data_IF_710821807431
#
_entry.id   IF_710821807431
#
_cell.length_a   1.000
_cell.length_b   1.000
_cell.length_c   1.000
_cell.angle_alpha   90.00
_cell.angle_beta   90.00
_cell.angle_gamma   90.00
#
_symmetry.space_group_name_H-M   'P 1'
#
loop_
_entity.id
_entity.type
_entity.pdbx_description
1 polymer ?
#
# COMPACT_ATOMS: atom_id res chain seq x y z
N UNK A 1 19.81 -28.64 21.54
CA UNK A 1 18.91 -28.20 20.93
C UNK A 1 19.83 -28.03 19.80
N UNK A 2 19.27 -28.42 18.14
CA UNK A 2 19.45 -28.52 16.91
C UNK A 2 19.46 -27.25 16.72
N UNK A 3 20.41 -26.32 16.08
CA UNK A 3 20.48 -25.40 15.68
C UNK A 3 20.21 -25.62 14.31
N UNK A 4 19.05 -24.79 13.53
CA UNK A 4 19.03 -25.28 12.27
C UNK A 4 19.64 -24.12 11.59
N UNK A 5 20.44 -25.21 10.21
CA UNK A 5 21.61 -24.54 9.47
C UNK A 5 20.44 -23.30 8.87
N UNK A 6 20.90 -22.28 8.51
CA UNK A 6 20.18 -20.81 8.05
C UNK A 6 20.02 -21.20 6.74
N UNK A 7 18.68 -20.72 6.24
CA UNK A 7 18.21 -20.84 4.95
C UNK A 7 18.89 -20.42 4.10
N UNK A 8 19.32 -21.06 3.10
CA UNK A 8 20.95 -20.78 2.35
C UNK A 8 20.53 -19.32 1.78
N UNK A 9 19.46 -18.54 1.68
CA UNK A 9 19.28 -17.44 1.21
C UNK A 9 19.14 -16.49 1.43
N UNK A 10 19.18 -16.58 2.81
CA UNK A 10 17.97 -15.43 3.77
C UNK A 10 19.60 -14.54 4.49
N UNK A 11 19.63 -13.24 4.69
CA UNK A 11 20.75 -12.77 5.47
C UNK A 11 19.89 -12.80 7.13
N UNK A 12 20.84 -12.02 8.11
CA UNK A 12 20.99 -12.97 9.35
C UNK A 12 19.66 -11.21 9.85
N UNK A 13 19.05 -10.79 8.90
CA UNK A 13 17.96 -9.73 9.79
C UNK A 13 17.18 -11.16 9.45
N UNK A 14 16.76 -11.52 7.85
CA UNK A 14 15.63 -12.12 7.95
C UNK A 14 15.53 -13.57 8.43
N UNK A 15 16.93 -14.31 8.72
CA UNK A 15 16.53 -15.28 9.28
C UNK A 15 15.93 -15.40 10.75
N UNK A 16 16.32 -14.10 11.56
CA UNK A 16 16.25 -13.39 12.38
C UNK A 16 14.76 -13.39 13.00
N UNK A 17 14.57 -13.27 11.95
CA UNK A 17 12.28 -12.67 11.54
C UNK A 17 11.86 -13.82 11.55
N UNK A 18 12.00 -14.81 10.47
CA UNK A 18 12.03 -16.08 10.40
C UNK A 18 11.49 -17.10 11.14
N UNK A 19 12.66 -16.94 12.32
CA UNK A 19 12.76 -17.91 13.84
C UNK A 19 12.18 -17.16 14.84
N UNK A 20 12.50 -15.77 15.18
CA UNK A 20 12.67 -15.47 16.77
C UNK A 20 10.94 -16.07 17.03
N UNK A 21 9.76 -15.48 16.61
CA UNK A 21 8.71 -16.13 16.77
C UNK A 21 8.48 -17.40 17.22
N UNK A 22 9.05 -18.15 16.88
CA UNK A 22 8.92 -19.92 17.32
C UNK A 22 9.70 -20.20 18.43
N UNK A 23 10.99 -19.51 18.47
CA UNK A 23 11.97 -20.22 19.20
C UNK A 23 12.09 -19.28 20.48
N UNK A 24 11.03 -18.64 20.65
CA UNK A 24 10.51 -17.57 22.04
C UNK A 24 9.34 -17.88 22.12
N UNK A 25 9.44 -17.33 23.68
CA UNK A 25 7.66 -17.12 24.34
C UNK A 25 6.72 -15.68 23.85
N UNK A 26 7.27 -15.10 22.87
CA UNK A 26 6.74 -14.22 22.48
C UNK A 26 5.28 -14.55 21.83
N UNK A 27 4.17 -13.60 22.14
CA UNK A 27 2.87 -13.82 21.57
C UNK A 27 3.01 -12.95 20.00
N UNK A 28 3.63 -11.90 19.74
CA UNK A 28 3.95 -11.46 18.55
C UNK A 28 5.26 -10.86 17.61
N UNK A 29 4.99 -10.93 16.48
CA UNK A 29 6.82 -10.55 16.14
C UNK A 29 6.18 -9.50 14.66
N UNK A 30 6.77 -8.32 15.24
CA UNK A 30 6.35 -7.23 14.00
C UNK A 30 7.71 -6.98 13.23
N UNK A 31 7.73 -7.06 11.91
CA UNK A 31 8.25 -7.34 10.38
C UNK A 31 8.80 -6.00 9.87
N UNK A 32 9.16 -4.64 10.10
CA UNK A 32 9.58 -3.56 9.93
C UNK A 32 10.26 -3.36 8.86
N UNK A 33 10.34 -3.66 7.29
CA UNK A 33 11.21 -4.07 6.20
C UNK A 33 10.88 -3.30 5.35
N UNK A 34 11.75 -2.47 5.05
CA UNK A 34 11.87 -1.40 3.86
C UNK A 34 11.21 -1.98 2.71
N UNK A 35 11.10 -0.96 1.15
CA UNK A 35 11.12 -1.43 -0.44
C UNK A 35 12.46 -1.91 0.03
N UNK A 36 12.12 -3.78 -0.71
CA UNK A 36 13.05 -4.03 -1.41
C UNK A 36 14.04 -4.58 -0.59
N UNK A 37 13.45 -5.40 0.69
CA UNK A 37 14.07 -6.15 1.64
C UNK A 37 13.68 -7.66 1.50
N UNK A 38 12.65 -8.24 0.68
CA UNK A 38 12.51 -9.36 0.80
C UNK A 38 11.45 -9.85 1.73
N UNK A 39 10.21 -8.76 2.12
CA UNK A 39 9.09 -8.63 2.83
C UNK A 39 8.45 -10.52 2.70
N UNK A 40 8.01 -10.47 1.37
CA UNK A 40 7.82 -11.79 1.18
C UNK A 40 8.20 -13.31 1.34
N UNK A 41 9.43 -13.47 0.67
CA UNK A 41 10.76 -14.14 1.16
C UNK A 41 10.65 -14.35 2.90
N UNK A 42 10.62 -13.36 3.57
CA UNK A 42 10.89 -13.60 5.04
C UNK A 42 9.50 -14.45 5.85
N UNK A 43 8.30 -13.70 4.94
CA UNK A 43 7.05 -14.33 5.77
C UNK A 43 7.13 -15.65 4.98
N UNK A 44 7.68 -16.32 3.89
CA UNK A 44 7.53 -17.79 3.38
C UNK A 44 8.22 -18.33 4.38
N UNK A 45 9.89 -17.65 4.79
CA UNK A 45 10.03 -18.43 5.43
C UNK A 45 10.11 -18.59 7.02
N UNK A 46 9.27 -17.86 7.28
CA UNK A 46 9.03 -17.52 8.46
C UNK A 46 7.49 -18.44 8.88
N UNK A 47 7.07 -18.94 7.72
CA UNK A 47 5.74 -20.02 7.59
C UNK A 47 6.65 -21.38 7.50
N UNK A 48 8.10 -21.60 7.11
CA UNK A 48 8.49 -22.84 6.87
C UNK A 48 9.17 -23.17 8.62
N UNK A 49 10.10 -21.90 8.57
CA UNK A 49 10.15 -22.10 10.41
C UNK A 49 8.88 -22.29 11.31
N UNK A 50 7.40 -21.95 10.96
CA UNK A 50 6.70 -22.45 12.08
C UNK A 50 6.14 -23.64 11.93
N UNK A 51 6.28 -24.34 10.65
CA UNK A 51 5.98 -25.76 10.10
C UNK A 51 7.01 -26.67 10.92
N UNK A 52 8.10 -25.90 10.80
CA UNK A 52 9.47 -26.86 11.11
C UNK A 52 9.81 -26.86 12.58
N UNK A 53 8.68 -26.09 13.67
CA UNK A 53 8.73 -25.85 14.98
C UNK A 53 7.57 -26.93 15.01
N UNK A 54 6.75 -27.30 14.36
CA UNK A 54 5.84 -28.39 15.09
C UNK A 54 4.50 -27.88 14.34
N UNK A 55 4.17 -26.61 14.40
CA UNK A 55 2.78 -25.86 13.51
C UNK A 55 2.18 -26.88 13.08
N UNK A 56 0.67 -27.07 13.25
CA UNK A 56 0.02 -28.01 11.16
C UNK A 56 -0.10 -26.30 10.37
N UNK A 57 -0.08 -26.90 9.48
CA UNK A 57 -0.01 -26.18 8.63
C UNK A 57 -1.57 -25.61 8.38
N UNK A 58 -2.18 -26.25 8.33
CA UNK A 58 -3.21 -26.21 8.28
C UNK A 58 -4.01 -25.30 9.71
N UNK A 59 -3.07 -25.06 10.78
CA UNK A 59 -3.84 -24.46 11.76
C UNK A 59 -2.81 -22.73 11.39
N UNK A 60 -2.25 -22.75 10.48
CA UNK A 60 -1.59 -21.14 10.31
C UNK A 60 -3.39 -20.28 9.13
N UNK A 61 -2.89 -19.31 9.24
CA UNK A 61 -3.99 -18.72 8.52
C UNK A 61 -2.64 -17.17 7.94
N UNK A 62 -2.80 -17.01 6.62
CA UNK A 62 -1.97 -16.07 6.25
C UNK A 62 -3.12 -14.35 5.04
N UNK A 63 -3.25 -13.46 5.69
CA UNK A 63 -3.88 -13.02 5.92
C UNK A 63 -2.91 -11.61 4.88
N UNK A 64 -3.26 -10.63 3.94
CA UNK A 64 -2.96 -9.82 2.61
C UNK A 64 -3.93 -9.01 2.54
N UNK A 65 -3.04 -8.02 2.33
CA UNK A 65 -4.43 -6.52 1.53
C UNK A 65 -4.71 -6.75 0.15
N UNK A 66 -4.39 -7.88 -1.00
CA UNK A 66 -4.43 -7.62 -1.95
C UNK A 66 -4.78 -9.32 -2.41
N UNK A 67 -5.68 -9.62 -3.10
CA UNK A 67 -6.00 -11.09 -4.32
C UNK A 67 -5.03 -11.56 -4.52
N UNK A 68 -3.95 -10.84 -5.40
CA UNK A 68 -2.85 -11.05 -6.25
C UNK A 68 -1.93 -11.10 -5.38
N UNK A 69 -1.55 -10.87 -4.23
CA UNK A 69 -0.37 -11.18 -3.11
C UNK A 69 -0.67 -12.47 -2.45
N UNK A 70 -1.93 -12.84 -1.83
CA UNK A 70 -2.75 -13.71 -1.04
C UNK A 70 -2.05 -15.04 -2.62
N UNK A 71 -2.57 -14.83 -3.84
CA UNK A 71 -2.58 -15.85 -4.90
C UNK A 71 -1.14 -16.34 -5.00
N UNK A 72 -0.39 -15.21 -5.12
CA UNK A 72 1.04 -15.75 -5.75
C UNK A 72 1.86 -16.12 -3.67
N UNK A 73 1.31 -15.64 -2.86
CA UNK A 73 2.06 -16.24 -1.49
C UNK A 73 1.32 -18.23 -1.44
N UNK A 74 0.24 -18.15 -1.72
CA UNK A 74 -0.19 -19.13 -1.76
C UNK A 74 0.48 -20.25 -2.96
N UNK A 75 0.52 -19.37 -3.83
CA UNK A 75 1.39 -20.34 -4.88
C UNK A 75 2.97 -21.49 -4.20
N UNK A 76 3.56 -20.05 -3.71
CA UNK A 76 5.11 -20.69 -3.28
C UNK A 76 5.37 -21.17 -2.37
N UNK A 77 3.95 -21.17 -1.53
CA UNK A 77 4.03 -22.30 -0.53
C UNK A 77 3.59 -23.66 -1.02
N UNK A 78 2.54 -23.66 -1.58
CA UNK A 78 2.01 -25.01 -2.13
C UNK A 78 3.14 -25.36 -3.00
N UNK A 79 4.30 -25.01 -4.22
CA UNK A 79 5.24 -24.94 -4.35
C UNK A 79 6.79 -25.47 -3.15
N UNK A 80 6.22 -25.54 -1.96
CA UNK A 80 7.43 -26.14 -1.25
C UNK A 80 6.55 -27.43 -0.76
N UNK A 81 5.30 -27.61 -0.77
CA UNK A 81 4.33 -28.70 0.01
C UNK A 81 3.68 -28.39 1.08
N UNK A 82 4.09 -26.77 1.34
CA UNK A 82 3.10 -26.01 2.85
C UNK A 82 1.62 -25.67 2.26
N UNK A 83 0.40 -26.29 2.69
CA UNK A 83 -0.51 -26.27 2.46
C UNK A 83 -1.61 -25.56 4.09
N UNK A 84 -1.00 -24.35 3.83
CA UNK A 84 -1.57 -23.51 4.94
C UNK A 84 -3.21 -23.33 5.07
N UNK A 85 -4.17 -23.30 6.18
CA UNK A 85 -5.50 -23.80 6.53
C UNK A 85 -6.17 -22.54 5.66
N UNK A 86 -6.00 -20.95 5.62
CA UNK A 86 -6.58 -20.03 5.25
C UNK A 86 -5.29 -19.10 4.38
N UNK A 87 -5.33 -18.63 2.89
CA UNK A 87 -4.52 -17.62 2.74
C UNK A 87 -5.51 -16.97 1.34
N UNK A 88 -5.45 -15.63 2.20
CA UNK A 88 -6.85 -15.03 1.25
C UNK A 88 -6.19 -13.38 1.82
N UNK A 89 -7.57 -12.84 1.31
CA UNK A 89 -7.37 -10.58 2.05
C UNK A 89 -7.99 -11.22 3.20
N UNK A 90 -7.80 -10.42 4.00
CA UNK A 90 -8.66 -10.14 5.50
C UNK A 90 -10.54 -9.95 5.54
N UNK A 91 -10.94 -9.78 3.90
CA UNK A 91 -12.73 -9.56 3.75
C UNK A 91 -12.71 -10.82 3.41
N UNK A 92 -11.46 -11.57 2.69
CA UNK A 92 -11.79 -13.12 2.36
C UNK A 92 -12.15 -14.38 3.29
N UNK A 93 -11.82 -13.63 4.64
CA UNK A 93 -11.46 -14.68 5.68
C UNK A 93 -13.09 -14.25 6.28
N UNK A 94 -12.95 -13.39 6.40
CA UNK A 94 -13.88 -12.71 7.27
C UNK A 94 -15.95 -13.24 6.32
N UNK A 95 -15.58 -12.76 5.32
CA UNK A 95 -16.63 -13.55 4.48
C UNK A 95 -16.92 -15.18 4.55
N UNK A 96 -15.57 -15.72 4.81
CA UNK A 96 -16.10 -17.27 4.68
C UNK A 96 -16.30 -17.83 6.40
N UNK A 97 -15.98 -16.78 7.12
CA UNK A 97 -16.12 -16.94 8.28
C UNK A 97 -17.64 -17.13 8.50
N UNK A 98 -18.22 -15.83 8.16
CA UNK A 98 -19.34 -15.47 8.39
C UNK A 98 -20.33 -16.81 7.41
N UNK A 99 -20.46 -16.82 5.94
CA UNK A 99 -20.69 -17.73 5.58
C UNK A 99 -20.64 -18.94 6.61
N UNK A 100 -19.81 -19.46 6.87
CA UNK A 100 -19.43 -20.81 7.80
C UNK A 100 -20.44 -20.81 8.98
N UNK A 101 -21.28 -19.81 9.66
CA UNK A 101 -21.39 -19.42 10.74
C UNK A 101 -23.16 -19.76 10.48
N UNK A 102 -23.89 -20.25 9.24
CA UNK A 102 -24.94 -20.14 8.43
C UNK A 102 -25.43 -18.86 8.08
N UNK A 103 -24.58 -17.27 8.46
CA UNK A 103 -24.92 -15.91 8.35
C UNK A 103 -25.13 -16.06 6.58
N UNK A 104 -26.73 -15.86 6.41
CA UNK A 104 -27.27 -15.68 5.00
C UNK A 104 -26.73 -13.87 4.37
N UNK A 105 -26.20 -13.57 3.27
CA UNK A 105 -26.04 -11.64 2.91
C UNK A 105 -25.22 -12.12 1.84
N UNK A 106 -25.89 -10.64 1.33
CA UNK A 106 -25.55 -10.55 -0.05
C UNK A 106 -24.42 -9.48 0.11
N UNK A 107 -23.43 -9.21 -0.42
CA UNK A 107 -22.45 -8.08 -0.77
C UNK A 107 -23.01 -6.72 -0.83
N UNK A 108 -22.51 -5.90 -0.21
CA UNK A 108 -22.94 -4.25 -0.97
C UNK A 108 -21.96 -3.87 -1.95
N UNK A 109 -21.96 -3.97 -2.78
CA UNK A 109 -21.11 -3.21 -4.07
C UNK A 109 -20.98 -2.08 -4.59
N UNK A 110 -22.13 -1.23 -4.47
CA UNK A 110 -22.83 0.10 -5.30
C UNK A 110 -23.57 0.99 -4.32
N UNK A 111 -22.54 0.78 -3.21
CA UNK A 111 -23.65 2.38 -2.22
C UNK A 111 -23.37 3.59 -2.64
N UNK A 112 -22.39 3.88 -4.04
CA UNK A 112 -22.20 5.29 -4.18
C UNK A 112 -23.70 5.46 -5.32
N UNK A 113 -24.33 4.45 -5.54
CA UNK A 113 -25.16 4.23 -7.18
C UNK A 113 -26.57 4.68 -6.46
N UNK A 114 -26.22 3.90 -4.73
CA UNK A 114 -27.75 3.67 -4.38
C UNK A 114 -27.98 4.91 -3.52
N UNK A 115 -27.06 5.08 -3.23
CA UNK A 115 -26.95 6.99 -2.51
C UNK A 115 -27.42 7.80 -4.00
N UNK A 116 -26.72 7.95 -4.41
CA UNK A 116 -26.82 9.00 -5.59
C UNK A 116 -28.73 8.87 -5.78
N UNK A 117 -28.91 7.73 -6.22
CA UNK A 117 -30.47 7.09 -6.57
C UNK A 117 -31.75 8.07 -5.23
N UNK A 118 -31.30 7.44 -4.29
CA UNK A 118 -31.89 7.85 -3.08
C UNK A 118 -31.85 9.83 -2.92
N UNK A 119 -30.56 10.19 -3.28
CA UNK A 119 -30.62 11.64 -3.45
C UNK A 119 -31.66 12.65 -4.13
N UNK A 120 -31.56 11.65 -5.15
CA UNK A 120 -32.25 11.87 -6.92
C UNK A 120 -33.83 11.77 -6.53
N UNK A 121 -34.77 10.78 -5.41
CA UNK A 121 -35.68 10.69 -5.20
C UNK A 121 -36.26 11.49 -3.90
N UNK A 122 -35.08 11.91 -3.31
CA UNK A 122 -35.50 12.90 -2.03
C UNK A 122 -35.44 14.34 -3.29
N UNK A 123 -34.84 14.66 -3.64
CA UNK A 123 -34.78 15.99 -4.30
C UNK A 123 -34.45 15.88 -5.99
N UNK A 124 -35.90 15.82 -6.36
CA UNK A 124 -35.59 15.83 -7.85
C UNK A 124 -34.89 16.33 -9.16
N UNK A 125 -34.64 17.93 -7.91
CA UNK A 125 -33.39 19.12 -8.90
C UNK A 125 -32.57 18.32 -9.47
N UNK A 126 -32.35 16.97 -8.40
CA UNK A 126 -30.79 16.62 -8.86
C UNK A 126 -30.79 15.68 -9.94
N UNK A 127 -31.48 15.27 -10.84
CA UNK A 127 -31.96 14.50 -11.21
C UNK A 127 -30.65 13.94 -13.14
N UNK A 128 -30.31 15.06 -12.95
CA UNK A 128 -29.15 15.31 -14.25
C UNK A 128 -28.00 15.54 -13.76
N UNK A 129 -27.81 15.06 -12.28
CA UNK A 129 -26.24 15.22 -11.48
C UNK A 129 -25.99 13.84 -11.95
N UNK A 130 -24.52 13.80 -11.73
CA UNK A 130 -23.91 11.99 -12.35
C UNK A 130 -23.60 11.65 -10.70
N UNK A 131 -23.87 10.08 -11.08
CA UNK A 131 -23.49 9.63 -9.99
C UNK A 131 -22.54 10.00 -8.22
N UNK A 132 -20.96 9.93 -9.51
CA UNK A 132 -19.84 10.61 -8.94
C UNK A 132 -20.02 11.85 -7.73
N UNK A 133 -20.61 12.84 -8.51
CA UNK A 133 -21.30 14.43 -7.38
C UNK A 133 -22.15 13.98 -6.26
N UNK A 134 -23.31 13.39 -6.70
CA UNK A 134 -24.52 12.71 -5.21
C UNK A 134 -23.51 11.88 -4.55
N UNK A 135 -22.59 11.02 -4.80
CA UNK A 135 -22.00 9.91 -3.93
C UNK A 135 -21.23 10.76 -2.66
N UNK A 136 -20.72 11.88 -3.09
CA UNK A 136 -19.61 12.75 -2.23
C UNK A 136 -20.51 13.35 -0.47
N UNK A 137 -20.00 13.11 -0.20
CA UNK A 137 -20.52 13.05 1.10
C UNK A 137 -20.59 14.65 1.53
N UNK A 138 -19.85 15.76 0.63
CA UNK A 138 -20.25 16.71 1.19
C UNK A 138 -21.01 17.83 0.13
N UNK A 139 -22.04 16.81 -0.18
CA UNK A 139 -23.66 17.05 -0.93
C UNK A 139 -24.55 16.90 -0.55
N UNK A 140 -24.33 16.25 0.62
CA UNK A 140 -25.75 16.00 1.46
C UNK A 140 -25.64 16.98 2.75
N UNK A 141 -27.05 17.48 3.13
CA UNK A 141 -26.92 18.55 4.52
C UNK A 141 -27.18 17.31 5.36
N UNK A 142 -26.61 18.66 6.56
CA UNK A 142 -26.49 17.56 8.20
C UNK A 142 -28.11 16.70 8.31
N UNK A 143 -29.25 16.83 7.83
CA UNK A 143 -30.58 16.22 7.62
C UNK A 143 -30.37 15.39 6.35
N UNK A 144 -29.71 15.55 5.58
CA UNK A 144 -29.63 14.37 4.53
C UNK A 144 -29.14 12.86 4.54
N UNK A 145 -28.02 13.67 5.54
CA UNK A 145 -27.29 12.87 6.33
C UNK A 145 -27.49 11.74 7.61
N UNK A 146 -28.04 12.09 7.96
CA UNK A 146 -29.35 11.33 9.29
C UNK A 146 -30.52 10.47 8.67
N UNK A 147 -31.39 10.91 7.56
CA UNK A 147 -31.83 10.53 6.83
C UNK A 147 -31.48 9.51 6.08
N UNK A 148 -29.88 9.69 5.30
CA UNK A 148 -29.35 8.44 4.63
C UNK A 148 -29.11 7.57 5.34
N UNK A 149 -28.38 7.72 6.62
CA UNK A 149 -28.00 6.94 7.69
C UNK A 149 -28.94 5.72 7.83
N UNK A 150 -30.05 6.26 8.61
CA UNK A 150 -31.57 5.84 8.98
C UNK A 150 -32.03 4.63 7.47
N UNK A 151 -32.40 4.78 6.03
CA UNK A 151 -32.52 4.73 5.08
C UNK A 151 -31.42 3.66 5.00
N UNK A 152 -29.76 3.68 4.54
CA UNK A 152 -29.17 2.62 4.45
C UNK A 152 -29.22 1.40 5.42
N UNK A 153 -28.94 1.88 6.99
CA UNK A 153 -29.29 0.94 7.81
C UNK A 153 -30.79 0.00 7.52
N UNK A 154 -31.61 0.72 7.40
CA UNK A 154 -32.75 -0.06 6.84
C UNK A 154 -33.12 -0.78 6.01
N UNK A 155 -32.29 -0.31 4.54
CA UNK A 155 -31.92 -1.01 3.52
C UNK A 155 -30.98 -2.39 3.49
N UNK A 156 -30.17 -2.47 4.20
CA UNK A 156 -29.00 -3.23 4.67
C UNK A 156 -29.96 -4.34 5.33
N UNK A 157 -30.55 -3.71 6.43
CA UNK A 157 -31.39 -4.94 7.34
C UNK A 157 -32.51 -6.03 6.49
N UNK A 158 -33.17 -5.26 5.61
CA UNK A 158 -34.41 -5.37 4.33
C UNK A 158 -33.94 -6.81 3.56
N UNK A 159 -32.48 -6.39 2.84
CA UNK A 159 -32.10 -7.02 1.86
C UNK A 159 -30.63 -7.92 2.41
N UNK A 160 -31.00 -7.52 3.45
CA UNK A 160 -29.60 -8.60 4.28
C UNK A 160 -28.57 -8.28 3.25
N UNK A 161 -27.86 -6.78 3.34
CA UNK A 161 -26.87 -6.41 2.40
C UNK A 161 -25.83 -5.85 3.64
N UNK A 162 -24.83 -6.30 3.45
CA UNK A 162 -23.60 -6.23 4.24
C UNK A 162 -22.62 -5.68 3.66
N UNK A 163 -22.08 -4.36 3.94
CA UNK A 163 -20.80 -3.61 3.38
C UNK A 163 -19.61 -4.39 4.27
N UNK A 164 -18.51 -3.89 3.69
CA UNK A 164 -16.76 -4.61 3.92
C UNK A 164 -16.50 -4.50 5.76
N UNK A 165 -16.83 -3.22 5.82
CA UNK A 165 -16.98 -3.10 7.05
C UNK A 165 -17.44 -3.40 8.26
N UNK A 166 -19.02 -3.25 7.90
CA UNK A 166 -19.98 -4.49 8.92
C UNK A 166 -19.16 -5.43 8.71
N UNK A 167 -19.03 -6.21 7.68
CA UNK A 167 -18.71 -7.96 7.48
C UNK A 167 -17.52 -8.15 8.53
N UNK A 168 -16.05 -7.30 8.44
CA UNK A 168 -15.93 -7.36 9.55
C UNK A 168 -16.16 -7.33 11.10
N UNK A 169 -16.67 -6.31 11.44
CA UNK A 169 -17.38 -6.09 12.80
C UNK A 169 -18.15 -7.56 12.98
N UNK A 170 -18.87 -8.10 12.17
CA UNK A 170 -19.68 -8.87 12.62
C UNK A 170 -19.23 -10.69 12.51
N UNK A 171 -18.16 -10.49 11.55
CA UNK A 171 -17.31 -11.75 11.71
C UNK A 171 -16.15 -11.30 13.19
N UNK A 172 -15.84 -10.42 13.43
CA UNK A 172 -14.99 -10.57 14.46
C UNK A 172 -15.83 -10.84 16.07
N UNK A 173 -17.06 -10.55 15.56
CA UNK A 173 -17.95 -10.96 16.81
C UNK A 173 -18.72 -12.85 17.21
N UNK A 174 -17.95 -13.50 16.29
CA UNK A 174 -18.40 -14.86 15.77
C UNK A 174 -17.67 -15.53 17.14
N UNK A 175 -17.82 -16.15 18.08
CA UNK A 175 -17.33 -17.14 18.98
C UNK A 175 -16.75 -17.94 18.82
N UNK A 176 -16.64 -18.79 17.42
CA UNK A 176 -16.45 -19.56 16.94
C UNK A 176 -15.04 -19.88 16.45
N UNK A 177 -14.44 -18.51 15.98
CA UNK A 177 -13.29 -17.67 15.67
C UNK A 177 -12.45 -18.14 16.27
N UNK A 178 -12.43 -17.77 17.55
CA UNK A 178 -11.65 -17.50 18.55
C UNK A 178 -10.12 -18.83 19.07
N UNK A 179 -9.44 -19.07 18.57
CA UNK A 179 -8.60 -20.49 18.72
C UNK A 179 -7.95 -21.14 17.58
N UNK A 180 -8.88 -20.31 16.49
CA UNK A 180 -9.23 -21.33 15.14
C UNK A 180 -7.99 -21.90 14.37
N UNK A 181 -6.65 -20.98 14.48
CA UNK A 181 -5.41 -20.69 14.26
C UNK A 181 -4.62 -20.81 14.76
N UNK A 182 -3.79 -21.42 14.96
CA UNK A 182 -2.47 -22.03 16.01
C UNK A 182 -1.47 -20.07 15.64
N UNK A 183 -1.13 -20.30 14.30
CA UNK A 183 -0.54 -18.41 14.27
C UNK A 183 -1.42 -17.81 12.97
N UNK A 184 -1.31 -16.55 13.57
CA UNK A 184 -1.72 -15.17 11.95
C UNK A 184 -0.80 -14.53 11.51
N UNK A 185 -0.63 -14.46 9.96
CA UNK A 185 0.53 -14.10 9.23
C UNK A 185 -0.20 -13.17 8.76
N UNK A 186 0.28 -11.31 8.96
CA UNK A 186 -0.67 -10.44 8.06
C UNK A 186 0.43 -9.99 7.47
N UNK A 187 0.68 -9.72 5.94
CA UNK A 187 0.92 -9.25 5.35
C UNK A 187 0.62 -7.75 4.76
N UNK A 188 1.65 -6.78 4.72
CA UNK A 188 1.22 -5.13 4.65
C UNK A 188 0.31 -4.79 5.53
N UNK A 189 1.03 -4.92 6.72
CA UNK A 189 0.07 -4.36 7.87
C UNK A 189 -0.08 -2.97 8.11
N UNK A 190 0.82 -2.25 7.62
CA UNK A 190 0.59 -0.73 7.52
C UNK A 190 -0.30 -0.19 6.62
N UNK A 191 -1.31 -1.34 5.94
CA UNK A 191 -2.83 -0.67 5.32
C UNK A 191 -3.78 -1.65 6.03
N UNK A 192 -3.58 -1.51 6.94
CA UNK A 192 -4.83 -2.24 7.98
C UNK A 192 -5.18 -0.92 8.38
N UNK A 193 -6.58 -1.29 8.43
CA UNK A 193 -7.67 -0.38 9.66
C UNK A 193 -7.97 -0.95 11.01
N UNK A 194 -8.13 0.39 12.03
CA UNK A 194 -8.53 -0.13 13.11
C UNK A 194 -8.83 -1.38 13.52
N UNK A 195 -10.52 -1.71 12.66
CA UNK A 195 -11.50 -2.76 13.00
C UNK A 195 -10.85 -4.05 12.37
N UNK A 196 -10.24 -3.87 11.04
CA UNK A 196 -9.60 -4.86 10.61
C UNK A 196 -8.00 -5.51 11.67
N UNK A 197 -7.75 -4.51 12.34
CA UNK A 197 -6.56 -5.51 13.21
C UNK A 197 -7.17 -5.86 14.38
N UNK A 198 -8.76 -5.25 14.78
CA UNK A 198 -9.58 -5.92 15.49
C UNK A 198 -10.22 -7.45 15.64
N UNK A 199 -10.19 -7.53 14.31
CA UNK A 199 -10.72 -8.55 13.65
C UNK A 199 -9.79 -9.74 13.64
N UNK A 200 -8.47 -9.22 13.27
CA UNK A 200 -7.18 -10.05 13.34
C UNK A 200 -6.63 -10.88 14.77
N UNK A 201 -6.62 -9.50 15.90
CA UNK A 201 -7.09 -9.96 17.41
C UNK A 201 -8.16 -10.73 18.23
N UNK A 202 -9.28 -10.72 17.24
CA UNK A 202 -10.82 -11.45 17.25
C UNK A 202 -10.24 -13.22 17.44
N UNK A 203 -9.49 -13.43 16.28
CA UNK A 203 -8.93 -14.57 16.34
C UNK A 203 -8.65 -15.38 17.28
N UNK A 204 -7.84 -15.02 18.05
CA UNK A 204 -7.05 -15.03 19.10
C UNK A 204 -6.07 -16.12 19.37
N UNK A 205 -5.59 -15.88 18.15
CA UNK A 205 -4.69 -17.19 17.36
C UNK A 205 -3.19 -17.17 18.78
N UNK A 206 -2.11 -17.93 18.84
CA UNK A 206 -1.61 -18.60 20.01
C UNK A 206 -0.64 -17.02 19.36
N UNK A 207 0.15 -17.21 18.49
CA UNK A 207 0.72 -16.51 17.57
C UNK A 207 0.60 -15.28 16.41
N UNK A 208 0.90 -14.34 16.37
CA UNK A 208 1.03 -13.26 15.47
C UNK A 208 2.14 -13.01 14.83
N UNK A 209 2.25 -12.93 13.20
CA UNK A 209 3.65 -12.23 12.38
C UNK A 209 2.92 -11.43 11.73
N UNK A 210 3.39 -9.99 11.65
CA UNK A 210 2.73 -9.35 10.86
C UNK A 210 4.26 -8.27 9.97
N UNK A 211 4.03 -8.21 9.18
CA UNK A 211 5.08 -7.62 8.21
C UNK A 211 4.71 -6.35 7.00
N UNK A 212 5.55 -5.55 6.83
CA UNK A 212 5.45 -4.14 6.50
C UNK A 212 6.32 -3.32 6.41
N UNK A 213 5.41 -2.15 5.54
CA UNK A 213 6.62 -0.64 5.29
C UNK A 213 5.70 0.29 5.73
N UNK A 214 6.06 1.14 6.86
CA UNK A 214 5.02 2.21 6.99
C UNK A 214 5.44 3.03 6.27
N UNK A 215 6.73 3.35 5.87
CA UNK A 215 6.90 4.50 4.80
C UNK A 215 6.21 4.03 3.10
N UNK A 216 5.50 3.22 3.21
CA UNK A 216 4.90 3.07 1.71
C UNK A 216 3.17 2.76 2.25
N UNK A 217 2.34 3.66 3.64
CA UNK A 217 1.79 3.39 3.88
C UNK A 217 0.81 4.76 3.33
N UNK A 218 0.18 4.28 2.24
CA UNK A 218 -0.53 5.40 1.26
C UNK A 218 -2.50 4.97 1.06
N UNK A 219 -2.86 4.23 1.95
CA UNK A 219 -4.40 3.65 1.84
C UNK A 219 -5.23 4.63 2.71
N UNK A 220 -4.68 5.83 3.42
CA UNK A 220 -5.56 6.71 4.62
C UNK A 220 -7.07 6.82 4.40
N UNK A 221 -7.19 7.17 3.18
CA UNK A 221 -8.49 7.24 2.26
C UNK A 221 -9.27 6.10 2.41
N UNK A 222 -8.72 4.59 2.77
CA UNK A 222 -9.52 3.61 3.08
C UNK A 222 -9.92 2.90 4.47
N UNK A 223 -9.06 4.09 5.47
CA UNK A 223 -9.20 3.82 6.61
C UNK A 223 -8.10 3.25 7.35
N UNK A 224 -7.28 2.83 6.38
CA UNK A 224 -5.47 2.46 7.17
C UNK A 224 -5.36 3.87 7.99
N UNK A 225 -4.54 2.77 9.41
CA UNK A 225 -3.88 3.61 10.49
C UNK A 225 -1.85 3.05 10.34
N UNK A 226 -1.55 4.20 9.82
CA UNK A 226 -0.14 3.59 9.61
C UNK A 226 0.61 3.70 11.91
N UNK A 227 -0.61 4.47 12.41
CA UNK A 227 -0.14 4.31 13.89
C UNK A 227 0.22 3.19 14.53
N UNK A 228 -0.90 2.00 13.91
CA UNK A 228 -1.13 0.56 14.77
C UNK A 228 0.40 0.12 14.41
N UNK A 229 1.31 0.73 13.02
CA UNK A 229 2.27 -0.16 12.89
C UNK A 229 3.30 0.11 13.47
N UNK A 230 3.07 1.54 13.74
CA UNK A 230 4.34 2.17 15.13
C UNK A 230 4.05 2.08 16.05
N UNK A 231 2.52 1.60 17.23
CA UNK A 231 2.20 1.39 17.98
C UNK A 231 2.23 -0.01 18.36
N UNK A 232 2.85 -0.48 17.37
CA UNK A 232 2.79 -2.24 17.68
C UNK A 232 2.41 -2.87 18.89
N UNK A 233 3.16 -2.47 19.78
CA UNK A 233 3.14 -3.37 21.42
C UNK A 233 1.82 -3.24 21.67
N UNK A 234 0.83 -1.63 21.50
CA UNK A 234 -0.24 -1.40 22.42
C UNK A 234 -1.52 -2.22 21.04
N UNK A 235 -0.69 -2.74 20.13
CA UNK A 235 -2.07 -3.77 19.07
C UNK A 235 -1.80 -5.04 20.08
N UNK A 236 -0.83 -5.57 20.07
CA UNK A 236 -0.01 -7.07 20.77
C UNK A 236 0.75 -6.96 21.65
N UNK A 237 0.07 -7.43 22.97
CA UNK A 237 1.02 -7.65 24.19
C UNK A 237 2.30 -8.59 23.97
N UNK A 238 3.15 -8.76 24.99
CA UNK A 238 4.50 -9.35 24.85
C UNK A 238 4.57 -9.63 23.29
N UNK A 239 5.47 -8.54 22.40
CA UNK A 239 5.66 -8.49 20.86
C UNK A 239 7.35 -7.95 20.62
N UNK A 240 7.50 -8.56 19.60
CA UNK A 240 9.21 -8.12 19.73
C UNK A 240 9.11 -7.29 17.95
N UNK A 241 9.81 -6.34 17.60
CA UNK A 241 9.72 -5.57 16.72
C UNK A 241 11.25 -6.37 16.15
N UNK A 242 11.09 -6.55 14.71
CA UNK A 242 12.71 -6.58 13.94
C UNK A 242 12.63 -6.11 12.88
N UNK A 243 13.98 -5.73 11.87
CA UNK A 243 14.06 -4.78 10.77
C UNK A 243 14.82 -5.18 9.98
N UNK A 244 14.03 -5.11 8.43
CA UNK A 244 14.82 -5.88 7.25
C UNK A 244 15.60 -4.50 6.46
N UNK A 245 16.41 -3.76 6.95
CA UNK A 245 17.11 -3.12 6.22
C UNK A 245 17.92 -2.62 4.94
N UNK A 246 18.13 -4.03 4.48
CA UNK A 246 18.86 -4.26 3.39
C UNK A 246 18.11 -4.29 1.87
N UNK A 247 18.43 -3.55 1.44
CA UNK A 247 17.68 -3.13 0.00
C UNK A 247 18.25 -3.72 -1.48
N UNK A 248 17.66 -4.72 -1.62
CA UNK A 248 17.84 -5.76 -3.17
C UNK A 248 17.37 -5.41 -4.46
N UNK A 249 16.48 -3.97 -4.34
CA UNK A 249 15.89 -4.12 -5.68
C UNK A 249 16.27 -2.53 -6.56
N UNK A 250 16.91 -1.45 -5.68
CA UNK A 250 17.13 -0.25 -6.11
C UNK A 250 18.66 0.30 -6.05
N UNK A 251 19.11 0.86 -6.91
CA UNK A 251 20.41 1.08 -7.29
C UNK A 251 20.81 2.31 -5.70
N UNK A 252 22.10 2.31 -5.54
CA UNK A 252 22.08 3.21 -4.33
C UNK A 252 21.94 4.66 -4.15
N UNK A 253 21.76 5.33 -5.21
CA UNK A 253 21.30 6.88 -5.30
C UNK A 253 19.78 6.80 -5.04
N UNK A 254 19.39 5.83 -5.56
CA UNK A 254 17.83 6.24 -5.31
C UNK A 254 17.29 5.46 -3.61
N UNK A 255 17.97 4.60 -3.09
CA UNK A 255 17.98 4.54 -1.42
C UNK A 255 18.30 5.30 -0.94
N UNK A 256 19.61 6.19 -1.10
CA UNK A 256 19.48 7.48 -0.40
C UNK A 256 18.87 8.86 -0.56
N UNK A 257 17.99 8.85 -2.09
CA UNK A 257 17.01 9.60 -1.93
C UNK A 257 15.83 9.56 -1.34
N UNK A 258 15.68 8.00 -1.01
CA UNK A 258 14.41 7.45 -0.63
C UNK A 258 14.62 7.56 1.36
N UNK A 259 16.04 7.34 1.63
CA UNK A 259 15.92 7.60 3.20
C UNK A 259 16.29 9.18 3.15
N UNK A 260 16.57 9.95 2.60
CA UNK A 260 16.20 11.35 2.76
C UNK A 260 14.81 12.08 2.55
N UNK A 261 14.17 11.54 1.46
CA UNK A 261 12.76 12.18 1.00
C UNK A 261 11.79 11.79 2.68
N UNK A 262 11.50 10.42 2.88
CA UNK A 262 10.62 9.95 4.26
C UNK A 262 11.06 10.97 5.33
N UNK A 263 12.15 11.71 5.85
CA UNK A 263 12.37 12.59 6.67
C UNK A 263 11.68 14.05 6.50
N UNK A 264 11.04 13.98 5.61
CA UNK A 264 10.04 14.70 5.24
C UNK A 264 8.80 14.73 5.95
N UNK A 265 8.52 13.64 6.48
CA UNK A 265 7.61 13.18 7.11
C UNK A 265 7.31 13.24 7.95
N UNK A 266 6.52 13.77 9.22
CA UNK A 266 6.97 13.69 10.66
C UNK A 266 6.41 12.40 11.42
N UNK A 267 5.30 11.86 10.48
CA UNK A 267 5.09 10.47 11.20
C UNK A 267 5.82 9.37 10.20
N UNK A 268 6.43 8.78 10.94
CA UNK A 268 7.33 7.30 10.55
C UNK A 268 7.90 6.91 11.27
N UNK A 269 8.03 4.94 11.49
CA UNK A 269 9.13 4.25 12.31
C UNK A 269 10.36 4.83 11.72
N UNK A 270 11.27 4.73 12.15
CA UNK A 270 12.35 5.44 12.24
C UNK A 270 13.41 4.38 12.22
N UNK A 271 13.66 4.43 10.37
CA UNK A 271 14.73 3.16 10.16
C UNK A 271 16.09 4.15 8.80
N UNK A 272 16.46 3.25 8.70
CA UNK A 272 17.65 3.39 7.37
C UNK A 272 18.03 2.39 6.98
N UNK A 273 17.64 2.49 5.42
CA UNK A 273 17.70 1.47 4.35
C UNK A 273 19.47 1.38 4.02
N UNK A 274 19.92 0.33 3.67
CA UNK A 274 21.12 0.31 3.11
C UNK A 274 21.22 -0.54 1.78
N UNK A 275 21.70 -0.13 0.69
CA UNK A 275 21.77 -0.45 -0.49
C UNK A 275 22.74 -1.86 -0.36
N UNK A 276 22.09 -2.61 -1.17
CA UNK A 276 22.89 -3.47 -1.56
C UNK A 276 23.53 -4.04 -2.76
N UNK A 277 23.19 -3.38 -4.12
CA UNK A 277 23.61 -2.80 -5.67
C UNK A 277 24.42 -1.89 -5.46
N UNK A 278 25.30 -1.82 -6.80
CA UNK A 278 26.23 -0.71 -6.69
C UNK A 278 25.58 0.47 -7.59
N UNK A 279 26.63 1.42 -7.18
CA UNK A 279 25.86 2.98 -7.91
C UNK A 279 25.69 2.77 -9.50
N UNK A 280 24.83 3.43 -9.32
CA UNK A 280 24.07 3.93 -10.97
C UNK A 280 23.89 5.53 -10.47
N UNK A 281 23.31 5.58 -12.23
CA UNK A 281 23.43 8.01 -12.10
C UNK A 281 22.72 8.05 -10.65
N UNK A 282 23.17 9.47 -10.27
CA UNK A 282 21.99 10.27 -9.66
C UNK A 282 20.56 10.20 -10.44
N UNK A 283 19.49 10.12 -9.00
CA UNK A 283 18.07 10.73 -9.58
C UNK A 283 18.55 11.71 -10.34
N UNK A 284 17.50 12.25 -11.66
CA UNK A 284 17.46 13.35 -12.41
C UNK A 284 16.24 14.09 -12.31
N UNK A 285 16.38 15.51 -11.70
CA UNK A 285 15.14 16.44 -12.04
C UNK A 285 14.89 17.22 -12.97
N UNK A 286 13.87 16.85 -14.41
CA UNK A 286 14.02 17.56 -15.14
C UNK A 286 12.42 19.28 -14.74
N UNK A 287 13.33 20.05 -15.05
CA UNK A 287 12.69 21.05 -14.16
C UNK A 287 12.50 22.66 -15.13
N UNK A 288 11.34 23.07 -15.22
CA UNK A 288 11.32 24.63 -16.22
C UNK A 288 10.08 25.22 -15.95
N UNK A 289 10.00 26.42 -16.48
CA UNK A 289 8.56 26.84 -16.77
C UNK A 289 7.25 26.05 -17.50
N UNK A 290 6.04 26.05 -17.52
CA UNK A 290 4.93 25.52 -17.71
C UNK A 290 4.06 26.08 -17.23
N UNK A 291 2.79 26.61 -18.00
CA UNK A 291 1.67 27.17 -17.64
C UNK A 291 1.01 25.96 -17.90
N UNK A 292 0.68 24.91 -17.69
CA UNK A 292 0.16 23.11 -17.67
C UNK A 292 0.51 21.92 -17.64
N UNK A 293 0.09 21.18 -17.15
CA UNK A 293 0.85 19.94 -17.70
C UNK A 293 0.61 19.30 -18.50
N UNK A 294 0.27 19.90 -19.36
CA UNK A 294 0.25 19.11 -21.18
C UNK A 294 1.49 19.71 -21.16
N UNK A 295 1.80 21.23 -21.18
CA UNK A 295 3.09 21.98 -22.07
C UNK A 295 4.00 21.49 -21.41
N UNK A 296 4.04 21.10 -19.81
CA UNK A 296 5.57 20.28 -18.96
C UNK A 296 5.74 18.60 -19.93
N UNK A 297 4.52 18.50 -20.23
CA UNK A 297 4.65 16.98 -20.71
C UNK A 297 5.28 16.77 -22.23
N UNK A 298 4.50 18.07 -23.21
CA UNK A 298 5.08 18.35 -24.27
C UNK A 298 6.48 18.14 -24.30
N UNK A 299 6.75 20.00 -23.94
CA UNK A 299 8.16 19.59 -23.51
C UNK A 299 9.34 19.02 -23.63
N UNK A 300 9.01 17.69 -21.92
CA UNK A 300 9.43 16.64 -21.68
C UNK A 300 9.91 15.65 -22.80
N UNK A 301 8.66 15.73 -23.79
CA UNK A 301 8.56 14.69 -24.70
C UNK A 301 9.68 15.06 -25.64
N UNK A 302 9.62 16.45 -25.96
CA UNK A 302 10.47 17.12 -26.92
C UNK A 302 11.84 16.99 -26.38
N UNK A 303 12.63 16.80 -25.18
CA UNK A 303 13.96 17.25 -24.89
C UNK A 303 14.33 16.27 -24.89
N UNK A 304 13.23 15.13 -24.40
CA UNK A 304 14.06 13.81 -23.35
C UNK A 304 15.29 13.53 -24.58
N UNK A 305 14.77 12.93 -25.68
CA UNK A 305 15.41 12.00 -26.87
C UNK A 305 16.68 12.74 -26.96
N UNK A 306 16.74 14.34 -26.92
CA UNK A 306 18.12 14.72 -27.02
C UNK A 306 19.24 14.78 -25.95
N UNK A 307 18.50 14.03 -24.85
CA UNK A 307 19.29 13.91 -22.83
C UNK A 307 20.17 12.75 -23.42
N UNK A 308 21.44 13.56 -23.03
CA UNK A 308 22.39 12.30 -23.12
C UNK A 308 22.47 11.44 -21.36
N UNK A 309 22.98 10.17 -21.65
CA UNK A 309 23.25 9.46 -19.72
C UNK A 309 21.48 9.22 -19.51
N UNK A 310 20.77 9.07 -20.14
CA UNK A 310 19.45 8.60 -19.49
C UNK A 310 19.03 7.37 -20.61
N UNK A 311 18.07 6.78 -19.83
CA UNK A 311 17.65 5.42 -20.57
C UNK A 311 16.80 6.15 -21.60
N UNK A 312 16.71 4.89 -22.76
CA UNK A 312 15.64 4.93 -23.71
C UNK A 312 13.55 5.08 -23.23
N UNK A 313 13.72 6.27 -23.62
CA UNK A 313 12.41 6.58 -23.20
C UNK A 313 11.24 5.50 -23.46
N UNK A 314 11.38 3.98 -24.54
CA UNK A 314 10.54 3.23 -24.68
C UNK A 314 10.49 2.23 -23.20
N UNK A 315 11.37 2.42 -22.90
CA UNK A 315 11.87 1.74 -21.89
C UNK A 315 11.61 2.16 -20.20
N UNK A 316 10.85 2.80 -20.19
CA UNK A 316 10.13 4.12 -19.23
C UNK A 316 9.23 3.73 -18.73
N UNK A 317 8.45 3.56 -17.54
CA UNK A 317 7.31 3.60 -16.84
C UNK A 317 6.95 4.96 -16.06
N UNK A 318 5.91 6.14 -16.53
CA UNK A 318 6.38 7.20 -16.15
C UNK A 318 4.73 6.48 -14.95
N UNK A 319 4.63 7.52 -13.51
CA UNK A 319 4.16 7.36 -12.47
C UNK A 319 3.64 8.61 -11.85
N UNK A 320 2.02 8.93 -12.57
CA UNK A 320 1.38 10.14 -12.20
C UNK A 320 1.02 9.74 -10.97
N UNK A 321 0.13 11.05 -10.10
CA UNK A 321 -0.79 11.41 -8.59
C UNK A 321 -1.36 10.77 -9.43
N UNK A 322 -2.19 11.51 -10.09
CA UNK A 322 -3.99 11.75 -10.43
C UNK A 322 -4.13 10.21 -11.90
N UNK A 323 -5.67 9.98 -11.64
CA UNK A 323 -6.38 9.07 -13.18
C UNK A 323 -6.43 10.37 -14.23
N UNK A 324 -7.11 11.97 -13.58
CA UNK A 324 -6.66 12.41 -14.68
C UNK A 324 -5.46 12.98 -15.17
N UNK A 325 -4.48 13.04 -14.54
CA UNK A 325 -3.02 13.04 -15.13
C UNK A 325 -2.67 11.80 -16.10
N UNK A 326 -2.79 10.59 -15.45
CA UNK A 326 -2.95 9.27 -16.30
C UNK A 326 -3.56 9.74 -17.49
N UNK A 327 -4.47 10.09 -17.87
CA UNK A 327 -5.89 10.38 -18.88
C UNK A 327 -5.03 11.13 -20.31
N UNK A 328 -4.62 12.58 -19.17
CA UNK A 328 -3.86 13.64 -20.08
C UNK A 328 -2.48 13.11 -20.85
N UNK A 329 -1.51 12.21 -19.73
CA UNK A 329 -0.23 11.66 -20.51
C UNK A 329 -0.50 10.69 -21.70
N UNK A 330 -1.12 9.53 -21.19
CA UNK A 330 -1.66 8.73 -22.04
C UNK A 330 -2.13 9.27 -23.70
N UNK A 331 -3.12 10.17 -23.74
CA UNK A 331 -3.10 10.92 -25.07
C UNK A 331 -2.33 11.39 -25.94
N UNK A 332 -0.82 11.60 -25.03
CA UNK A 332 -0.16 12.49 -26.09
C UNK A 332 1.51 11.85 -25.91
N UNK A 333 1.20 10.27 -25.30
CA UNK A 333 2.25 9.44 -25.56
C UNK A 333 3.00 8.67 -26.03
N UNK A 334 3.63 8.65 -26.72
CA UNK A 334 4.41 8.17 -27.95
C UNK A 334 4.21 6.31 -27.29
N UNK A 335 3.63 5.58 -28.71
CA UNK A 335 3.50 3.95 -28.50
C UNK A 335 4.37 3.34 -27.79
N UNK A 336 4.14 2.44 -27.01
CA UNK A 336 4.45 1.62 -25.68
C UNK A 336 4.68 1.91 -24.27
N UNK A 337 4.87 3.62 -24.39
CA UNK A 337 5.25 4.29 -23.23
C UNK A 337 4.07 4.00 -22.37
N UNK A 338 4.45 3.56 -20.83
CA UNK A 338 3.08 3.09 -19.72
C UNK A 338 3.34 4.42 -19.25
N UNK A 339 2.22 4.69 -18.93
CA UNK A 339 1.26 5.65 -17.57
C UNK A 339 0.60 5.31 -16.83
N UNK A 340 0.88 4.74 -15.41
CA UNK A 340 0.10 4.83 -14.48
C UNK A 340 -0.28 6.00 -13.08
N UNK A 341 -0.83 5.01 -12.24
CA UNK A 341 -0.87 5.97 -11.22
C UNK A 341 0.06 5.51 -10.09
N UNK A 342 0.47 6.49 -8.99
CA UNK A 342 1.35 6.02 -8.35
C UNK A 342 0.60 4.62 -7.56
N UNK A 343 -0.41 4.81 -6.53
CA UNK A 343 -1.52 4.07 -6.08
C UNK A 343 -1.38 2.78 -6.81
N UNK A 344 -1.53 2.83 -8.01
CA UNK A 344 -1.64 1.44 -9.39
C UNK A 344 -0.30 0.34 -9.06
N UNK A 345 1.33 1.48 -8.77
CA UNK A 345 1.98 1.18 -8.93
C UNK A 345 2.93 0.51 -7.55
N UNK A 346 1.95 0.64 -7.35
CA UNK A 346 2.49 0.25 -5.05
C UNK A 346 2.29 -1.80 -5.12
N UNK A 347 3.59 -2.24 -4.92
CA UNK A 347 3.89 -3.74 -5.33
C UNK A 347 4.59 -4.64 -6.46
N UNK A 348 4.54 -2.93 -7.50
CA UNK A 348 5.18 -3.46 -8.97
C UNK A 348 6.72 -2.35 -8.92
N UNK A 349 7.65 -3.58 -10.11
CA UNK A 349 9.00 -2.73 -9.84
C UNK A 349 9.12 -2.61 -11.19
N UNK A 350 10.32 -1.34 -11.49
CA UNK A 350 10.49 -1.44 -13.24
C UNK A 350 12.08 -0.55 -13.24
N UNK A 351 12.86 -0.95 -14.27
CA UNK A 351 14.04 -0.79 -14.43
C UNK A 351 14.30 0.81 -14.28
N UNK A 352 13.71 1.50 -15.18
CA UNK A 352 13.47 2.56 -15.71
C UNK A 352 11.76 3.60 -14.91
N UNK A 353 11.77 4.69 -13.79
CA UNK A 353 10.63 5.38 -13.66
C UNK A 353 10.65 7.10 -14.22
N UNK A 354 9.82 7.37 -13.77
CA UNK A 354 10.11 8.80 -14.30
C UNK A 354 8.54 9.38 -13.64
N UNK A 355 8.82 9.84 -12.38
CA UNK A 355 7.18 10.66 -11.51
C UNK A 355 7.33 11.87 -12.20
N UNK A 356 5.72 11.83 -13.10
CA UNK A 356 5.36 13.45 -13.31
C UNK A 356 4.43 13.64 -12.31
N UNK A 357 4.31 15.09 -12.26
CA UNK A 357 3.55 15.97 -11.70
C UNK A 357 4.29 16.52 -10.56
N UNK A 358 5.37 16.94 -10.13
CA UNK A 358 5.98 17.54 -9.36
C UNK A 358 5.88 19.71 -10.06
N UNK A 359 4.10 19.80 -9.18
CA UNK A 359 4.29 21.12 -8.92
C UNK A 359 3.19 21.34 -8.25
N UNK A 360 2.66 22.92 -8.19
CA UNK A 360 2.23 23.24 -6.94
C UNK A 360 0.89 22.79 -6.97
N UNK A 361 -0.12 22.20 -6.17
CA UNK A 361 -1.07 21.98 -5.77
C UNK A 361 -1.41 20.30 -6.66
N UNK A 362 -0.55 19.68 -7.11
CA UNK A 362 -0.37 18.27 -7.96
C UNK A 362 0.27 17.16 -7.23
N UNK A 363 1.44 17.79 -6.94
CA UNK A 363 2.55 17.21 -5.74
C UNK A 363 3.33 17.54 -5.01
N UNK A 364 3.19 17.60 -3.61
CA UNK A 364 1.88 17.31 -2.79
C UNK A 364 0.50 18.08 -3.21
N UNK A 365 -0.26 17.38 -3.23
CA UNK A 365 -1.81 17.48 -3.79
C UNK A 365 -1.82 18.56 -2.19
N UNK A 366 -2.92 19.25 -2.49
CA UNK A 366 -3.20 20.28 -1.68
C UNK A 366 -4.04 20.00 -0.67
N UNK A 367 -5.66 18.71 -1.21
CA UNK A 367 -6.27 18.26 -0.18
C UNK A 367 -5.80 16.90 0.94
N UNK A 368 -4.81 16.68 0.20
CA UNK A 368 -3.99 15.40 0.92
C UNK A 368 -3.46 16.10 2.07
N UNK A 369 -3.14 15.18 3.37
CA UNK A 369 -2.09 15.39 4.61
C UNK A 369 -0.39 15.04 4.01
N UNK A 370 0.12 15.75 4.27
CA UNK A 370 1.59 16.14 3.80
C UNK A 370 2.28 15.21 3.92
N UNK A 371 2.14 14.47 4.65
CA UNK A 371 2.84 12.96 5.58
C UNK A 371 2.57 11.89 4.63
N UNK A 372 1.35 11.77 4.33
CA UNK A 372 0.75 11.06 3.01
C UNK A 372 1.28 11.28 1.73
N UNK A 373 1.31 12.42 1.01
CA UNK A 373 2.35 12.65 0.05
C UNK A 373 3.82 12.18 0.19
N UNK A 374 4.34 12.84 1.28
CA UNK A 374 5.80 12.23 1.27
C UNK A 374 5.99 11.00 1.31
N UNK A 375 4.62 10.12 2.05
CA UNK A 375 4.58 8.50 1.98
C UNK A 375 4.58 8.05 -0.17
N UNK A 376 3.62 8.84 -0.41
CA UNK A 376 3.67 8.96 -1.98
C UNK A 376 4.76 8.94 -2.98
N UNK A 377 5.30 9.62 -2.77
CA UNK A 377 6.78 10.62 -2.88
C UNK A 377 7.32 9.20 -2.97
N UNK A 378 7.85 8.21 -1.38
CA UNK A 378 8.59 7.41 -1.30
C UNK A 378 8.29 5.94 -2.22
N UNK A 379 7.24 5.72 -2.50
CA UNK A 379 6.51 4.67 -3.07
C UNK A 379 6.83 4.66 -4.15
N UNK A 380 6.84 6.23 -4.97
CA UNK A 380 6.61 6.25 -6.66
C UNK A 380 8.03 5.77 -6.59
N UNK A 381 9.45 6.88 -5.81
CA UNK A 381 10.84 6.72 -6.06
C UNK A 381 11.19 5.01 -5.67
N UNK A 382 10.60 4.25 -4.82
CA UNK A 382 10.96 2.85 -4.62
C UNK A 382 10.31 1.95 -5.35
N UNK A 383 9.81 2.29 -6.90
CA UNK A 383 9.46 1.52 -8.04
C UNK A 383 10.89 1.35 -8.57
N UNK A 384 11.80 2.09 -8.74
CA UNK A 384 12.88 2.43 -9.67
C UNK A 384 13.61 1.60 -9.55
N UNK A 385 14.48 0.34 -10.09
CA UNK A 385 15.85 -0.47 -9.96
C UNK A 385 16.58 0.48 -10.14
N UNK A 386 17.15 1.18 -11.56
CA UNK A 386 17.93 1.63 -12.09
C UNK A 386 18.10 3.08 -12.36
N UNK A 387 17.09 3.80 -13.10
CA UNK A 387 17.12 5.01 -13.30
C UNK A 387 15.67 5.99 -12.99
N UNK A 388 16.31 6.62 -12.13
CA UNK A 388 14.73 7.80 -11.58
C UNK A 388 14.84 9.11 -11.91
N UNK A 389 13.65 9.26 -12.87
CA UNK A 389 13.62 11.06 -12.74
C UNK A 389 12.55 11.41 -12.46
N UNK A 390 12.68 12.70 -12.45
CA UNK A 390 11.42 13.03 -11.60
C UNK A 390 11.05 14.36 -12.72
N UNK A 391 9.45 14.94 -13.30
CA UNK A 391 9.22 16.26 -14.21
C UNK A 391 8.22 16.99 -13.18
N UNK A 392 9.18 18.25 -12.94
CA UNK A 392 8.28 19.20 -12.43
C UNK A 392 8.35 20.32 -13.33
N UNK A 393 7.64 20.89 -12.61
CA UNK A 393 7.57 23.18 -13.40
C UNK A 393 6.66 23.86 -12.62
N UNK A 394 6.90 24.89 -12.63
CA UNK A 394 6.44 26.05 -12.35
C UNK A 394 5.51 26.99 -13.03
N UNK A 395 4.18 27.75 -12.41
CA UNK A 395 2.97 28.33 -12.85
C UNK A 395 3.54 30.09 -12.48
N UNK A 396 4.54 30.12 -11.86
CA UNK A 396 4.82 31.45 -11.80
C UNK A 396 3.99 31.83 -10.21
N UNK A 397 2.97 30.79 -9.75
CA UNK A 397 2.41 31.37 -8.26
C UNK A 397 2.66 30.94 -7.00
N UNK A 398 3.01 29.72 -6.88
CA UNK A 398 3.91 29.36 -5.46
C UNK A 398 5.05 27.87 -6.19
N UNK A 399 5.31 27.69 -4.86
CA UNK A 399 6.55 26.10 -5.79
C UNK A 399 5.89 25.09 -4.61
N UNK A 400 5.69 23.77 -5.49
CA UNK A 400 5.75 22.82 -4.79
C UNK A 400 6.63 22.65 -3.13
N UNK A 401 6.48 22.21 -2.30
CA UNK A 401 7.26 21.72 -1.14
C UNK A 401 7.98 20.53 -1.71
N UNK A 402 8.36 19.76 -2.85
CA UNK A 402 8.95 18.99 -3.41
C UNK A 402 9.94 19.32 -4.10
N UNK A 403 9.73 20.10 -5.07
CA UNK A 403 10.79 21.14 -5.71
C UNK A 403 12.23 21.52 -4.99
N UNK A 404 12.58 22.71 -3.88
CA UNK A 404 13.50 22.82 -3.09
C UNK A 404 14.35 21.11 -2.61
N UNK A 405 13.40 20.07 -2.47
CA UNK A 405 14.48 19.14 -2.02
C UNK A 405 14.32 18.36 -2.95
N UNK A 406 14.13 17.86 -4.66
CA UNK A 406 14.80 17.30 -5.54
C UNK A 406 16.01 18.68 -5.85
N UNK A 407 15.79 20.02 -5.94
CA UNK A 407 16.60 20.23 -6.86
C UNK A 407 18.27 20.18 -5.77
N UNK A 408 17.84 20.11 -4.13
CA UNK A 408 19.16 19.75 -3.45
C UNK A 408 19.76 18.84 -3.70
N UNK A 409 19.02 17.06 -4.22
CA UNK A 409 19.67 15.96 -3.90
C UNK A 409 19.29 14.73 -5.37
N UNK A 410 18.64 16.07 -6.82
CA UNK A 410 18.81 15.10 -7.74
C UNK A 410 19.62 16.11 -8.92
N UNK A 411 20.05 15.34 -9.93
CA UNK A 411 20.89 16.20 -10.39
C UNK A 411 20.14 17.00 -11.64
N UNK A 412 19.99 18.09 -11.63
CA UNK A 412 19.36 19.44 -12.16
C UNK A 412 19.73 19.14 -13.84
N UNK A 413 17.86 19.04 -14.81
CA UNK A 413 17.69 19.57 -16.22
C UNK A 413 16.97 20.21 -16.16
N UNK A 414 17.65 21.59 -16.44
CA UNK A 414 16.38 22.53 -17.41
C UNK A 414 15.73 21.98 -18.79
N UNK A 415 14.61 22.38 -18.47
CA UNK A 415 13.75 21.84 -20.09
C UNK A 415 13.40 23.31 -20.59
#
# INVERSE_FOLDING_TARGET
>A
MPGQAPHPNLNRQQTEAATKLWSTGLKALQVVAGAGSGKTSTLIAAVESAVAHGLAAEGIAILTFSRRAAHELKERLEAKAIRVGFCGTIHALAYRLLKNSGREFRILRETAKLRADWLRQRHPQFRHLPDRVLARAEFLSEADSDDWRNFFAGHQAQNQYLDFDTMIAEAAALPEIAGRYQAVFVDEFQDTSPDQAGFVQALKAEKYFVVGDDWQSIYAFRGADVALTRNFQSVFANSHRVFLLHNYRSAKEIVLLGNKAIRLSSDYVRKRLNATRSRENKPVFFFGQAESATAAWQRFLTQYPKLRKVPDLATITVLVRTNAQRRLLERAAPQGLQVMTIHKSKGLEFDHVVVFGIAENSMPHRDNQYDEEVRLLYVALTRARRFLGFVGWETGQARSKFIPFLMRHCRLVYL
#
